data_IF_593159139883
#
_entry.id   IF_593159139883
#
_cell.length_a   1.000
_cell.length_b   1.000
_cell.length_c   1.000
_cell.angle_alpha   90.00
_cell.angle_beta   90.00
_cell.angle_gamma   90.00
#
_symmetry.space_group_name_H-M   'P 1'
#
loop_
_entity.id
_entity.type
_entity.pdbx_description
1 polymer ?
#
# COMPACT_ATOMS: atom_id res chain seq x y z
N UNK A 1 -5.71 -3.67 -6.12
CA UNK A 1 -5.00 -3.12 -6.97
C UNK A 1 -4.27 -1.69 -6.73
N UNK A 2 -5.14 -1.03 -5.39
CA UNK A 2 -4.12 -0.55 -4.92
C UNK A 2 -2.49 -0.33 -4.80
N UNK A 3 -2.01 -1.65 -4.18
CA UNK A 3 -0.56 -1.63 -4.34
C UNK A 3 0.13 -1.18 -5.67
N UNK A 4 -0.37 -2.21 -6.86
CA UNK A 4 0.10 -2.09 -8.00
C UNK A 4 0.11 -0.40 -8.96
N UNK A 5 -1.21 0.35 -8.09
CA UNK A 5 -0.99 1.84 -8.83
C UNK A 5 0.11 2.45 -8.14
N UNK A 6 0.31 1.94 -6.77
CA UNK A 6 1.61 2.78 -5.77
C UNK A 6 2.74 2.55 -6.57
N UNK A 7 2.95 1.28 -6.90
CA UNK A 7 4.41 1.13 -7.63
C UNK A 7 4.40 1.57 -9.17
N UNK A 8 3.20 1.82 -9.92
CA UNK A 8 3.54 2.32 -11.14
C UNK A 8 3.49 3.92 -10.65
N UNK A 9 2.86 4.51 -9.62
CA UNK A 9 2.36 6.23 -9.79
C UNK A 9 4.48 6.85 -9.93
N UNK A 10 5.02 5.93 -9.86
CA UNK A 10 6.58 6.74 -9.41
C UNK A 10 6.77 7.40 -8.20
N UNK A 11 5.90 7.06 -6.90
CA UNK A 11 6.25 7.72 -5.78
C UNK A 11 7.20 7.09 -5.27
N UNK A 12 7.93 7.82 -3.98
CA UNK A 12 9.27 7.79 -3.69
C UNK A 12 8.82 7.48 -2.52
N UNK A 13 9.01 7.30 -0.83
CA UNK A 13 8.87 7.10 0.69
C UNK A 13 9.35 8.41 0.60
N UNK A 14 9.95 9.23 0.21
CA UNK A 14 10.93 10.64 0.80
C UNK A 14 9.75 11.69 0.37
N UNK A 15 8.61 11.53 -0.28
CA UNK A 15 7.80 12.91 -0.66
C UNK A 15 6.10 12.07 -0.14
N UNK A 16 5.73 13.62 0.09
CA UNK A 16 4.47 13.05 0.72
C UNK A 16 3.53 11.97 -0.27
N UNK A 17 2.31 11.78 -0.22
CA UNK A 17 1.84 10.99 -0.83
C UNK A 17 0.00 12.02 -0.76
N UNK A 18 -1.00 12.08 -1.94
CA UNK A 18 -1.69 12.81 -1.44
C UNK A 18 -2.65 11.89 -2.08
N UNK A 19 -4.30 11.62 -1.99
CA UNK A 19 -5.15 10.80 -2.29
C UNK A 19 -6.17 11.68 -2.34
N UNK A 20 -6.64 12.95 -2.88
CA UNK A 20 -8.08 13.39 -2.74
C UNK A 20 -9.65 12.67 -2.88
N UNK A 21 -9.31 11.74 -2.92
CA UNK A 21 -10.97 11.13 -3.58
C UNK A 21 -10.21 9.29 -2.92
N UNK A 22 -9.78 9.54 -1.34
CA UNK A 22 -9.26 8.46 -0.75
C UNK A 22 -10.40 7.14 -0.33
N UNK A 23 -11.58 7.45 -0.84
CA UNK A 23 -13.29 6.51 -0.33
C UNK A 23 -12.55 5.96 0.88
N UNK A 24 -11.97 4.50 0.99
CA UNK A 24 -11.78 3.67 1.87
C UNK A 24 -10.67 3.61 2.23
N UNK A 25 -9.51 4.35 2.24
CA UNK A 25 -8.23 4.75 2.41
C UNK A 25 -7.27 3.52 1.41
N UNK A 26 -7.68 2.64 1.36
CA UNK A 26 -6.83 1.33 0.48
C UNK A 26 -5.49 2.15 -0.45
N UNK A 27 -5.92 3.02 -1.09
CA UNK A 27 -4.52 3.35 -1.65
C UNK A 27 -3.20 3.86 -0.60
N UNK A 28 -3.89 4.33 0.37
CA UNK A 28 -3.01 5.19 1.38
C UNK A 28 -2.22 3.93 2.10
N UNK A 29 -2.99 2.91 2.72
CA UNK A 29 -2.89 1.59 2.97
C UNK A 29 -1.58 1.27 2.63
N UNK A 30 -1.85 0.70 1.70
CA UNK A 30 -0.94 -0.09 0.69
C UNK A 30 0.59 0.72 0.50
N UNK A 31 0.12 1.93 0.14
CA UNK A 31 1.31 3.07 0.10
C UNK A 31 2.23 3.10 1.40
N UNK A 32 1.80 3.17 3.26
CA UNK A 32 2.06 2.89 3.97
C UNK A 32 2.67 1.69 4.31
N UNK A 33 2.23 0.14 3.64
CA UNK A 33 2.90 -0.88 4.49
C UNK A 33 3.78 -1.04 3.35
N UNK A 34 4.20 -0.18 1.84
CA UNK A 34 5.34 -0.21 0.93
C UNK A 34 6.00 0.50 1.63
N UNK A 35 5.88 1.57 1.99
CA UNK A 35 6.77 2.43 2.60
C UNK A 35 7.59 1.97 3.90
N UNK A 36 6.73 1.36 4.41
CA UNK A 36 7.23 0.34 5.92
C UNK A 36 8.36 -0.80 5.50
N UNK A 37 8.08 -1.22 4.26
CA UNK A 37 8.43 -3.09 4.03
C UNK A 37 7.41 -3.94 4.73
N UNK A 38 6.20 -3.45 4.77
CA UNK A 38 5.24 -4.13 5.28
C UNK A 38 4.79 -5.26 4.52
N UNK A 39 5.28 -6.51 4.56
CA UNK A 39 4.36 -7.81 4.00
C UNK A 39 2.97 -7.82 3.80
N UNK A 40 2.26 -8.34 2.91
CA UNK A 40 0.69 -8.18 2.84
C UNK A 40 0.13 -9.01 3.70
N UNK A 41 1.09 -10.37 3.90
CA UNK A 41 0.80 -11.09 4.11
C UNK A 41 0.69 -10.97 5.97
N UNK A 42 1.03 -10.61 6.63
CA UNK A 42 1.71 -10.65 7.63
C UNK A 42 0.47 -10.51 8.68
N UNK A 43 -0.69 -10.39 8.40
CA UNK A 43 -1.95 -10.45 9.41
C UNK A 43 -2.79 -11.06 8.76
N UNK A 44 -2.77 -12.35 7.76
CA UNK A 44 -3.42 -13.34 7.52
C UNK A 44 -2.49 -14.77 7.48
N UNK A 45 -3.61 -15.86 7.99
CA UNK A 45 -3.18 -16.98 7.35
C UNK A 45 -3.12 -17.32 6.79
N UNK A 46 -2.34 -18.81 6.04
CA UNK A 46 -2.64 -19.14 4.17
C UNK A 46 -3.32 -20.70 4.88
N UNK A 47 -3.63 -20.60 3.36
CA UNK A 47 -4.88 -22.14 3.36
C UNK A 47 -3.38 -23.32 3.37
N UNK A 48 -2.50 -23.36 3.17
CA UNK A 48 -1.51 -24.16 2.93
C UNK A 48 0.23 -24.08 3.87
N UNK A 49 -0.49 -23.35 5.23
CA UNK A 49 0.22 -23.74 6.54
C UNK A 49 0.41 -24.81 6.88
#
# INVERSE_FOLDING_TARGET
MAAALVLLSNWKFNRPLWDPCCGSGTLGIEAAMLARNIAPGLQRSFAFE
#
